data_IF_416844205829
#
_entry.id   IF_416844205829
#
_cell.length_a   1.000
_cell.length_b   1.000
_cell.length_c   1.000
_cell.angle_alpha   90.00
_cell.angle_beta   90.00
_cell.angle_gamma   90.00
#
_symmetry.space_group_name_H-M   'P 1'
#
loop_
_entity.id
_entity.type
_entity.pdbx_description
1 polymer ?
#
# COMPACT_ATOMS: atom_id res chain seq x y z
N UNK A 1 69.56 31.75 -45.81
CA UNK A 1 68.16 32.58 -46.39
C UNK A 1 67.14 31.17 -46.70
N UNK A 2 65.66 31.61 -45.97
CA UNK A 2 64.99 30.40 -45.71
C UNK A 2 64.03 29.77 -46.62
N UNK A 3 63.99 28.81 -47.05
CA UNK A 3 62.34 28.29 -46.97
C UNK A 3 62.08 26.98 -47.54
N UNK A 4 61.45 26.27 -46.14
CA UNK A 4 61.08 25.07 -46.35
C UNK A 4 59.65 24.97 -46.19
N UNK A 5 58.68 24.47 -46.88
CA UNK A 5 57.34 24.43 -47.00
C UNK A 5 56.83 23.92 -46.27
N UNK A 6 55.38 24.37 -46.00
CA UNK A 6 54.33 24.53 -44.84
C UNK A 6 53.22 23.34 -45.45
N UNK A 7 53.37 21.91 -44.73
CA UNK A 7 52.24 21.18 -45.41
C UNK A 7 51.19 20.95 -43.80
N UNK A 8 50.15 21.62 -43.77
CA UNK A 8 48.66 21.26 -43.31
C UNK A 8 48.59 20.78 -42.33
N UNK A 9 47.65 20.98 -40.90
CA UNK A 9 46.28 20.65 -40.57
C UNK A 9 45.78 21.31 -39.72
N UNK A 10 44.37 22.07 -41.06
CA UNK A 10 43.55 23.06 -39.65
C UNK A 10 42.82 22.19 -38.84
N UNK A 11 43.05 22.28 -37.93
CA UNK A 11 42.40 21.53 -36.57
C UNK A 11 41.38 22.62 -36.14
N UNK A 12 40.18 22.95 -36.78
CA UNK A 12 39.25 23.63 -36.65
C UNK A 12 38.37 23.17 -35.21
N UNK A 13 38.99 23.68 -33.81
CA UNK A 13 37.99 23.83 -32.60
C UNK A 13 36.28 23.88 -32.78
N UNK A 14 36.15 24.41 -33.62
CA UNK A 14 34.65 24.31 -34.26
C UNK A 14 34.00 23.40 -33.97
N UNK A 15 34.63 22.04 -35.28
CA UNK A 15 34.26 21.05 -35.32
C UNK A 15 33.93 20.15 -34.12
N UNK A 16 34.95 19.75 -33.48
CA UNK A 16 34.65 18.96 -32.11
C UNK A 16 33.85 18.97 -31.12
N UNK A 17 33.61 20.87 -31.05
CA UNK A 17 32.58 21.13 -30.43
C UNK A 17 30.98 20.96 -30.24
N UNK A 18 30.91 21.18 -31.55
CA UNK A 18 29.48 20.55 -32.39
C UNK A 18 28.81 19.23 -32.23
N UNK A 19 30.69 18.34 -32.56
CA UNK A 19 29.99 16.84 -31.72
C UNK A 19 29.54 16.60 -31.03
N UNK A 20 30.41 17.17 -30.16
CA UNK A 20 30.20 16.95 -28.34
C UNK A 20 29.10 17.10 -27.98
N UNK A 21 28.28 18.51 -27.99
CA UNK A 21 26.86 18.94 -28.17
C UNK A 21 26.06 17.60 -28.76
N UNK A 22 25.85 17.55 -29.92
CA UNK A 22 25.14 16.48 -30.45
C UNK A 22 25.14 14.86 -29.76
N UNK A 23 26.56 14.36 -29.10
CA UNK A 23 27.22 13.74 -28.28
C UNK A 23 25.74 13.86 -26.79
N UNK A 24 26.14 15.12 -26.19
CA UNK A 24 25.37 15.42 -25.17
C UNK A 24 24.38 15.17 -25.03
N UNK A 25 23.40 16.16 -26.43
CA UNK A 25 21.73 15.88 -26.51
C UNK A 25 21.19 14.37 -26.74
N UNK A 26 22.40 13.30 -27.48
CA UNK A 26 21.87 12.25 -27.36
C UNK A 26 21.84 11.59 -26.12
N UNK A 27 22.85 11.70 -25.69
CA UNK A 27 22.59 11.11 -24.09
C UNK A 27 21.32 11.53 -23.41
N UNK A 28 21.43 12.52 -23.17
CA UNK A 28 19.94 13.67 -22.43
C UNK A 28 18.63 13.09 -22.99
N UNK A 29 18.64 13.00 -24.35
CA UNK A 29 17.30 11.96 -24.93
C UNK A 29 16.94 10.35 -24.59
N UNK A 30 18.28 9.82 -24.20
CA UNK A 30 18.14 7.81 -24.19
C UNK A 30 17.80 8.39 -22.50
N UNK A 31 18.75 9.20 -21.64
CA UNK A 31 18.00 9.09 -19.95
C UNK A 31 16.63 9.50 -19.86
N UNK A 32 15.94 10.27 -21.56
CA UNK A 32 14.71 10.98 -20.85
C UNK A 32 13.35 9.81 -21.32
N UNK A 33 14.03 8.84 -22.23
CA UNK A 33 13.28 7.59 -22.86
C UNK A 33 13.13 6.43 -21.79
N UNK A 34 14.34 6.56 -20.99
CA UNK A 34 14.15 5.36 -19.69
C UNK A 34 13.42 5.69 -19.01
N UNK A 35 13.26 6.99 -18.47
CA UNK A 35 12.03 7.08 -17.39
C UNK A 35 10.59 7.16 -17.71
N UNK A 36 10.20 6.80 -19.26
CA UNK A 36 8.47 6.91 -19.32
C UNK A 36 8.50 5.68 -19.00
N UNK A 37 8.90 4.35 -19.00
CA UNK A 37 8.90 3.34 -19.03
C UNK A 37 8.36 2.59 -17.35
N UNK A 38 8.45 3.49 -16.43
CA UNK A 38 8.06 2.96 -15.21
C UNK A 38 6.41 3.69 -14.29
N UNK A 39 5.76 4.10 -15.58
CA UNK A 39 4.44 3.77 -15.50
C UNK A 39 3.39 2.51 -15.26
N UNK A 40 3.86 2.28 -14.71
CA UNK A 40 3.69 0.56 -14.34
C UNK A 40 2.25 -0.03 -14.05
N UNK A 41 1.19 0.17 -14.77
CA UNK A 41 0.27 -0.59 -14.93
C UNK A 41 -0.57 -0.60 -13.48
N UNK A 42 -0.79 0.11 -12.98
CA UNK A 42 -1.71 0.40 -11.57
C UNK A 42 -2.88 -0.19 -11.96
N UNK A 43 -3.28 -1.40 -12.90
CA UNK A 43 -4.69 -1.87 -12.40
C UNK A 43 -5.58 -1.49 -11.58
N UNK A 44 -6.22 -0.49 -11.50
CA UNK A 44 -7.04 0.06 -10.60
C UNK A 44 -8.21 -1.19 -9.94
N UNK A 45 -7.85 -1.51 -8.81
CA UNK A 45 -8.95 -2.44 -8.28
C UNK A 45 -10.59 -2.04 -8.21
N UNK A 46 -10.98 -3.01 -9.15
CA UNK A 46 -12.51 -2.61 -9.57
C UNK A 46 -13.03 -3.73 -8.60
N UNK A 47 -12.99 -3.42 -7.09
CA UNK A 47 -14.17 -4.07 -6.01
C UNK A 47 -15.05 -3.04 -6.20
N UNK A 48 -16.30 -4.01 -5.84
CA UNK A 48 -17.86 -3.41 -5.87
C UNK A 48 -17.58 -2.31 -4.39
N UNK A 49 -18.27 -1.39 -4.99
CA UNK A 49 -18.28 -0.18 -4.04
C UNK A 49 -19.03 -0.71 -2.29
N UNK A 50 -18.46 -0.25 -1.38
CA UNK A 50 -18.60 -0.98 0.08
C UNK A 50 -19.76 -0.06 0.56
N UNK A 51 -20.80 -1.12 0.65
CA UNK A 51 -21.69 -0.71 0.71
C UNK A 51 -21.81 -0.42 1.94
N UNK A 52 -22.72 0.30 2.76
CA UNK A 52 -22.64 0.40 4.43
C UNK A 52 -21.58 1.74 4.76
N UNK A 53 -21.94 2.02 6.12
CA UNK A 53 -21.43 2.67 6.70
C UNK A 53 -19.58 2.09 7.01
N UNK A 54 -18.90 3.18 6.87
CA UNK A 54 -17.59 3.40 7.12
C UNK A 54 -17.50 3.80 8.50
N UNK A 55 -16.68 2.98 9.20
CA UNK A 55 -16.16 3.13 10.75
C UNK A 55 -15.01 3.56 10.51
N UNK A 56 -14.61 4.38 11.30
CA UNK A 56 -12.87 4.64 11.40
C UNK A 56 -12.58 4.29 12.65
N UNK A 57 -10.99 3.64 12.46
CA UNK A 57 -10.03 2.93 13.41
C UNK A 57 -10.37 4.11 14.89
N UNK A 58 -10.52 5.07 14.85
CA UNK A 58 -10.71 5.86 15.92
C UNK A 58 -12.34 6.07 16.67
N UNK A 59 -13.24 5.17 16.10
CA UNK A 59 -14.25 5.32 16.89
C UNK A 59 -14.16 4.54 18.38
N UNK A 60 -15.04 5.68 19.53
CA UNK A 60 -14.90 4.57 20.82
C UNK A 60 -15.66 4.26 21.33
N UNK A 61 -16.47 3.53 20.31
CA UNK A 61 -16.89 1.84 19.80
C UNK A 61 -15.87 0.97 19.66
N UNK A 62 -14.99 0.84 19.54
CA UNK A 62 -14.02 0.52 19.20
C UNK A 62 -12.86 0.39 20.33
N UNK A 63 -12.57 -0.87 20.92
CA UNK A 63 -11.55 -1.01 22.10
C UNK A 63 -10.38 -2.38 21.68
N UNK A 64 -8.96 -2.01 21.65
CA UNK A 64 -7.64 -2.67 21.28
C UNK A 64 -7.05 -2.58 22.67
N UNK A 65 -6.71 -4.53 22.46
CA UNK A 65 -5.91 -4.42 23.68
C UNK A 65 -4.37 -5.19 23.00
N UNK A 66 -3.45 -4.78 23.54
CA UNK A 66 -2.21 -4.91 22.89
C UNK A 66 -1.35 -4.04 22.31
N UNK A 67 -0.61 -3.57 21.56
CA UNK A 67 0.35 -2.65 20.84
C UNK A 67 0.02 -2.55 19.77
N UNK A 68 -1.03 -0.72 20.10
CA UNK A 68 -1.62 0.05 18.42
C UNK A 68 -0.99 0.97 18.56
N UNK A 69 -0.82 1.49 17.08
CA UNK A 69 -0.18 2.95 17.16
C UNK A 69 -1.12 4.07 15.76
N UNK A 70 -1.90 4.84 16.85
CA UNK A 70 -2.34 5.62 15.77
C UNK A 70 -1.35 7.24 15.11
N UNK A 71 -0.24 6.68 15.44
CA UNK A 71 0.75 8.26 15.20
C UNK A 71 0.66 8.52 13.77
N UNK A 72 0.60 7.67 12.53
CA UNK A 72 0.68 8.27 11.19
C UNK A 72 -0.83 8.76 11.22
N UNK A 73 -1.77 8.30 11.40
CA UNK A 73 -3.16 8.67 11.19
C UNK A 73 -3.87 7.83 11.85
N UNK A 74 -4.70 9.65 12.41
CA UNK A 74 -5.56 8.80 13.95
C UNK A 74 -6.64 8.01 13.86
N UNK A 75 -6.91 8.12 12.01
CA UNK A 75 -8.55 7.18 11.54
C UNK A 75 -8.04 5.77 11.47
N UNK A 76 -6.79 5.37 11.65
CA UNK A 76 -6.65 3.92 11.14
C UNK A 76 -5.22 3.82 11.96
N UNK A 77 -5.47 2.41 12.11
CA UNK A 77 -4.82 1.47 13.77
C UNK A 77 -3.46 0.52 12.66
N UNK A 78 -2.68 1.20 13.49
CA UNK A 78 -1.29 0.04 12.98
C UNK A 78 -1.09 -0.58 14.06
N UNK A 79 -0.56 -1.68 14.08
CA UNK A 79 -0.01 -3.02 15.04
C UNK A 79 1.36 -3.70 14.09
N UNK A 80 1.79 -4.70 14.82
CA UNK A 80 2.47 -5.87 13.93
C UNK A 80 2.58 -7.30 14.84
N UNK A 81 2.04 -7.06 16.37
CA UNK A 81 2.76 -8.10 17.78
C UNK A 81 0.93 -9.06 17.21
N UNK A 82 1.21 -10.16 17.32
CA UNK A 82 0.44 -11.40 17.60
C UNK A 82 -0.03 -11.04 18.93
N UNK A 83 -1.52 -11.37 18.63
CA UNK A 83 -2.51 -11.39 20.15
C UNK A 83 -2.72 -10.09 20.07
N UNK A 84 -2.62 -8.91 19.47
CA UNK A 84 -3.36 -7.48 19.14
C UNK A 84 -5.27 -8.03 19.12
N UNK A 85 -6.04 -7.84 19.99
CA UNK A 85 -7.13 -8.15 19.51
C UNK A 85 -8.07 -6.22 19.55
N UNK A 86 -8.79 -6.65 18.49
CA UNK A 86 -9.82 -5.48 18.39
C UNK A 86 -11.17 -6.07 18.74
N UNK A 87 -12.28 -5.38 19.80
CA UNK A 87 -12.90 -5.54 20.24
C UNK A 87 -14.28 -4.56 19.88
N UNK A 88 -15.71 -4.71 19.59
CA UNK A 88 -16.61 -3.56 18.90
C UNK A 88 -17.46 -4.19 19.07
N UNK A 89 -18.70 -3.37 19.49
CA UNK A 89 -19.97 -3.59 19.23
C UNK A 89 -20.76 -2.95 18.01
N UNK A 90 -21.41 -3.66 17.25
CA UNK A 90 -22.24 -2.52 15.86
C UNK A 90 -23.41 -2.85 16.48
N UNK A 91 -24.60 -2.43 15.43
CA UNK A 91 -25.28 -2.43 15.38
C UNK A 91 -26.14 -2.76 13.87
N UNK A 92 -27.13 -3.85 13.71
CA UNK A 92 -27.10 -4.53 12.23
C UNK A 92 -27.60 -5.87 12.05
N UNK A 93 -27.54 -6.42 10.53
CA UNK A 93 -26.97 -7.52 10.82
C UNK A 93 -26.00 -8.17 9.85
N UNK A 94 -25.04 -7.39 9.63
CA UNK A 94 -23.63 -7.51 9.27
C UNK A 94 -22.12 -6.44 9.19
N UNK A 95 -21.38 -7.62 9.38
CA UNK A 95 -20.17 -6.78 9.62
C UNK A 95 -18.98 -6.80 8.46
N UNK A 96 -18.12 -5.91 8.02
CA UNK A 96 -17.30 -6.22 7.27
C UNK A 96 -15.57 -5.70 7.95
N UNK A 97 -14.77 -6.36 7.65
CA UNK A 97 -13.67 -5.64 8.31
C UNK A 97 -13.09 -4.66 6.96
N UNK A 98 -12.43 -3.85 7.04
CA UNK A 98 -11.63 -3.42 6.16
C UNK A 98 -10.10 -3.37 6.44
N UNK A 99 -9.26 -3.81 6.09
CA UNK A 99 -7.49 -3.88 6.21
C UNK A 99 -6.38 -3.47 4.99
N UNK A 100 -6.16 -2.92 5.00
CA UNK A 100 -4.74 -3.32 4.02
C UNK A 100 -4.46 -4.53 3.15
N UNK A 101 -4.15 -4.47 2.08
CA UNK A 101 -4.17 -5.80 1.97
C UNK A 101 -2.62 -6.42 2.04
N UNK A 102 -2.29 -7.85 2.37
CA UNK A 102 -1.67 -8.77 2.54
C UNK A 102 -1.06 -8.65 4.46
N UNK A 103 -2.41 -7.92 4.60
CA UNK A 103 -2.27 -7.71 6.25
C UNK A 103 -2.01 -8.96 7.18
N UNK A 104 -2.42 -9.85 6.44
CA UNK A 104 -1.94 -11.60 6.96
C UNK A 104 -3.50 -11.67 7.61
N UNK A 105 -3.46 -12.72 8.79
CA UNK A 105 -4.52 -13.41 9.47
C UNK A 105 -5.34 -13.11 10.83
N UNK A 106 -6.30 -13.05 10.82
CA UNK A 106 -7.37 -12.75 11.95
C UNK A 106 -7.79 -14.02 12.47
N UNK A 107 -8.11 -14.11 13.65
CA UNK A 107 -9.21 -14.76 14.44
C UNK A 107 -9.91 -14.23 14.75
N UNK A 108 -11.28 -14.14 14.00
CA UNK A 108 -12.53 -13.63 14.66
C UNK A 108 -13.62 -14.43 15.41
N UNK A 109 -14.55 -13.84 16.02
CA UNK A 109 -15.28 -14.02 16.99
C UNK A 109 -16.32 -13.01 16.81
N UNK A 110 -18.01 -13.63 16.94
CA UNK A 110 -19.15 -12.80 16.73
C UNK A 110 -19.95 -13.45 17.84
N UNK A 111 -20.35 -12.39 18.78
CA UNK A 111 -21.53 -13.27 19.79
C UNK A 111 -20.83 -14.24 20.94
N UNK A 112 -19.44 -14.47 20.82
CA UNK A 112 -19.05 -15.91 21.60
C UNK A 112 -18.87 -17.00 20.97
N UNK A 113 -19.80 -17.13 19.58
CA UNK A 113 -19.91 -18.06 19.07
C UNK A 113 -17.84 -18.37 18.90
N UNK A 114 -18.06 -19.70 17.94
CA UNK A 114 -16.92 -20.53 17.62
C UNK A 114 -15.80 -19.66 16.97
N UNK A 115 -14.84 -18.92 17.35
CA UNK A 115 -13.75 -18.16 16.32
C UNK A 115 -13.42 -19.10 14.82
N UNK A 116 -13.31 -18.10 13.99
CA UNK A 116 -13.08 -18.45 12.41
C UNK A 116 -11.79 -17.93 12.22
N UNK A 117 -11.42 -18.23 11.44
CA UNK A 117 -10.15 -17.51 10.56
C UNK A 117 -10.56 -16.57 9.31
N UNK A 118 -9.59 -15.73 9.21
CA UNK A 118 -9.96 -14.66 8.63
C UNK A 118 -8.61 -13.86 7.80
N UNK A 119 -8.59 -13.81 6.49
CA UNK A 119 -7.56 -13.33 5.61
C UNK A 119 -7.61 -12.49 4.78
N UNK A 120 -6.11 -11.89 4.51
CA UNK A 120 -6.15 -10.45 3.44
C UNK A 120 -4.60 -10.44 3.27
N UNK A 121 -4.52 -11.96 2.12
CA UNK A 121 -3.73 -12.33 1.80
C UNK A 121 -3.60 -11.92 0.47
N UNK A 122 -4.30 -11.98 -0.26
CA UNK A 122 -4.26 -11.15 -2.11
C UNK A 122 -3.64 -9.86 -2.06
N UNK A 123 -3.32 -9.46 -3.11
CA UNK A 123 -3.14 -7.83 -3.60
C UNK A 123 -3.82 -7.03 -3.68
N UNK A 124 -5.26 -8.39 -3.55
CA UNK A 124 -5.96 -6.99 -3.62
C UNK A 124 -7.38 -7.22 -2.18
N UNK A 125 -7.26 -8.29 -1.36
CA UNK A 125 -8.12 -8.52 -0.47
C UNK A 125 -7.37 -7.92 0.79
N UNK A 126 -9.01 -6.09 0.60
CA UNK A 126 -9.06 -5.24 1.59
C UNK A 126 -10.07 -5.13 2.46
N UNK A 127 -10.82 -6.18 1.99
CA UNK A 127 -12.67 -6.11 2.82
C UNK A 127 -13.15 -7.65 2.81
N UNK A 128 -13.35 -7.71 3.92
CA UNK A 128 -13.40 -9.34 4.06
C UNK A 128 -14.98 -9.43 5.04
N UNK A 129 -16.08 -10.33 4.76
CA UNK A 129 -17.28 -10.11 5.75
C UNK A 129 -17.09 -10.93 6.95
N UNK A 130 -17.05 -10.74 7.53
CA UNK A 130 -17.19 -11.02 9.33
C UNK A 130 -18.32 -11.57 9.87
N UNK A 131 -19.41 -10.95 9.74
CA UNK A 131 -20.92 -11.30 9.64
C UNK A 131 -21.89 -11.15 8.69
N UNK A 132 -22.92 -12.05 8.62
CA UNK A 132 -23.99 -11.66 7.57
C UNK A 132 -25.51 -12.12 7.81
N UNK A 133 -26.53 -11.94 7.69
CA UNK A 133 -27.76 -12.03 8.53
C UNK A 133 -27.81 -12.51 9.27
N UNK A 134 -27.01 -11.82 10.27
CA UNK A 134 -27.69 -12.01 12.09
C UNK A 134 -29.47 -11.50 12.12
N UNK A 135 -29.71 -11.82 12.73
CA UNK A 135 -31.28 -10.83 13.45
C UNK A 135 -30.72 -9.29 13.68
N UNK A 136 -31.63 -8.89 13.50
CA UNK A 136 -31.53 -7.03 13.79
C UNK A 136 -31.39 -7.18 15.33
N UNK A 137 -30.08 -6.38 15.62
CA UNK A 137 -29.71 -6.24 17.23
C UNK A 137 -28.44 -5.55 17.08
N UNK A 138 -27.96 -5.74 18.30
CA UNK A 138 -26.48 -5.25 18.70
C UNK A 138 -25.80 -6.35 19.17
N UNK A 139 -24.54 -6.53 18.30
CA UNK A 139 -23.64 -7.74 17.93
C UNK A 139 -22.44 -7.31 18.47
N UNK A 140 -21.58 -8.30 19.32
CA UNK A 140 -20.01 -8.06 19.31
C UNK A 140 -19.25 -8.53 18.84
N UNK A 141 -18.53 -8.06 17.97
CA UNK A 141 -17.19 -8.53 17.58
C UNK A 141 -15.91 -8.76 18.17
N UNK A 142 -15.01 -9.85 18.26
CA UNK A 142 -14.01 -10.06 19.04
C UNK A 142 -12.53 -10.39 17.36
N UNK A 143 -11.44 -9.54 17.33
CA UNK A 143 -10.83 -10.08 16.27
C UNK A 143 -9.60 -9.89 16.93
N UNK A 144 -8.80 -11.31 17.21
CA UNK A 144 -7.43 -11.23 17.24
C UNK A 144 -6.72 -11.40 16.18
N UNK A 145 -5.46 -10.78 15.95
CA UNK A 145 -4.04 -10.68 14.82
C UNK A 145 -3.64 -11.67 15.14
N UNK A 146 -3.27 -13.07 14.30
CA UNK A 146 -2.71 -14.01 14.91
C UNK A 146 -1.50 -14.32 14.40
N UNK A 147 -1.04 -13.67 13.94
CA UNK A 147 0.44 -13.68 12.98
C UNK A 147 1.55 -12.75 13.59
N UNK A 148 2.57 -13.03 12.93
CA UNK A 148 3.66 -12.16 13.77
C UNK A 148 3.72 -10.97 11.89
N UNK A 149 3.57 -9.83 12.30
CA UNK A 149 3.21 -8.41 11.13
C UNK A 149 4.80 -7.64 10.90
N UNK A 150 6.21 -8.56 11.52
CA UNK A 150 6.92 -7.22 11.44
C UNK A 150 7.42 -6.92 9.58
N UNK A 151 7.33 -8.28 8.92
CA UNK A 151 7.45 -6.95 7.17
C UNK A 151 6.12 -6.92 6.71
N UNK A 152 4.78 -6.68 7.49
CA UNK A 152 3.51 -6.40 6.97
C UNK A 152 3.03 -5.74 7.28
N UNK A 153 3.34 -4.89 8.01
CA UNK A 153 2.38 -3.21 7.97
C UNK A 153 1.48 -3.05 8.30
N UNK A 154 0.65 -4.04 8.82
CA UNK A 154 -0.63 -3.86 9.03
C UNK A 154 -1.77 -2.85 9.09
N UNK A 155 -2.48 -2.19 9.03
CA UNK A 155 -3.27 -1.15 9.11
C UNK A 155 -4.70 -1.60 9.08
N UNK A 156 -5.52 -1.07 9.97
CA UNK A 156 -7.13 -1.24 10.16
C UNK A 156 -8.05 -0.28 9.77
#
# INVERSE_FOLDING_TARGET
MQKNEGWTVRTDKNYNNRNMKKVWVMMLATLMVSSTMMAGNVKKSTTLPIGGEIVKASHPMIQYVGRVSFAKNPDVASFNYPGTTIEASFQGSSLKMLCRPKTGYFMAQIDGCEPFKVGFNAERDSVVTLAAALPKGVHHAKVMYVIEGLFRKPEF
#
